data_IF_449573879202
#
_entry.id   IF_449573879202
#
_cell.length_a   1.000
_cell.length_b   1.000
_cell.length_c   1.000
_cell.angle_alpha   90.00
_cell.angle_beta   90.00
_cell.angle_gamma   90.00
#
_symmetry.space_group_name_H-M   'P 1'
#
loop_
_entity.id
_entity.type
_entity.pdbx_description
1 polymer ?
#
# COMPACT_ATOMS: atom_id res chain seq x y z
N UNK A 1 -45.51 10.82 -14.02
CA UNK A 1 -43.71 10.43 -14.49
C UNK A 1 -43.52 10.20 -13.76
N UNK A 2 -43.23 9.13 -12.76
CA UNK A 2 -42.23 8.47 -11.60
C UNK A 2 -40.84 7.77 -12.15
N UNK A 3 -40.38 9.14 -11.85
CA UNK A 3 -38.70 8.73 -11.98
C UNK A 3 -38.47 7.42 -11.49
N UNK A 4 -38.43 6.03 -12.59
CA UNK A 4 -38.18 4.92 -12.37
C UNK A 4 -36.08 5.14 -11.21
N UNK A 5 -35.84 5.02 -10.35
CA UNK A 5 -34.34 4.59 -9.91
C UNK A 5 -33.63 4.80 -10.70
N UNK A 6 -33.06 5.15 -11.19
CA UNK A 6 -31.67 5.07 -12.34
C UNK A 6 -31.12 4.10 -11.59
N UNK A 7 -30.60 3.38 -12.31
CA UNK A 7 -29.38 2.35 -11.67
C UNK A 7 -28.43 2.75 -11.13
N UNK A 8 -27.80 2.69 -10.00
CA UNK A 8 -26.37 3.51 -9.67
C UNK A 8 -25.42 2.56 -10.36
N UNK A 9 -24.39 3.50 -10.83
CA UNK A 9 -23.33 2.70 -11.38
C UNK A 9 -22.47 2.38 -10.43
N UNK A 10 -21.99 0.70 -10.60
CA UNK A 10 -20.92 0.18 -10.31
C UNK A 10 -19.59 0.25 -10.37
N UNK A 11 -18.59 0.84 -9.42
CA UNK A 11 -17.37 1.07 -9.79
C UNK A 11 -16.07 -0.17 -9.01
N UNK A 12 -15.96 -0.82 -9.40
CA UNK A 12 -14.54 -1.61 -9.09
C UNK A 12 -13.44 -0.64 -8.97
N UNK A 13 -13.19 -0.79 -7.44
CA UNK A 13 -11.79 -0.11 -7.57
C UNK A 13 -11.00 -1.11 -6.77
N UNK A 14 -9.59 -0.50 -7.39
CA UNK A 14 -8.14 -1.82 -7.26
C UNK A 14 -7.92 -0.98 -5.96
N UNK A 15 -8.27 -2.16 -4.73
CA UNK A 15 -8.10 -2.05 -3.29
C UNK A 15 -8.05 -3.08 -2.37
N UNK A 16 -6.94 -2.97 -1.32
CA UNK A 16 -7.29 -4.55 -0.29
C UNK A 16 -8.29 -4.57 -0.09
N UNK A 17 -9.09 -3.83 0.82
CA UNK A 17 -10.48 -4.30 1.30
C UNK A 17 -11.63 -2.92 0.63
N UNK A 18 -12.75 -2.69 1.44
CA UNK A 18 -13.40 -1.72 1.75
C UNK A 18 -13.17 -1.11 3.00
N UNK A 19 -13.31 0.00 2.51
CA UNK A 19 -13.18 0.54 4.17
C UNK A 19 -13.86 0.40 5.34
N UNK A 20 -15.27 0.12 5.22
CA UNK A 20 -16.22 -0.63 5.98
C UNK A 20 -15.84 -2.08 6.74
N UNK A 21 -15.16 -3.03 5.75
CA UNK A 21 -14.41 -3.77 6.79
C UNK A 21 -13.78 -3.81 7.54
N UNK A 22 -14.17 -4.22 8.38
CA UNK A 22 -13.67 -4.01 10.09
C UNK A 22 -13.14 -5.67 10.28
N UNK A 23 -12.53 -6.51 9.32
CA UNK A 23 -12.23 -7.63 9.90
C UNK A 23 -11.00 -7.76 10.68
N UNK A 24 -10.72 -8.49 11.13
CA UNK A 24 -9.41 -8.71 12.14
C UNK A 24 -7.69 -8.28 12.03
N UNK A 25 -7.10 -8.49 12.61
CA UNK A 25 -6.10 -8.06 12.21
C UNK A 25 -5.19 -9.40 11.68
N UNK A 26 -5.48 -10.64 12.24
CA UNK A 26 -4.99 -11.84 11.42
C UNK A 26 -5.90 -12.18 9.80
N UNK A 27 -7.12 -11.84 10.20
CA UNK A 27 -7.96 -11.91 8.58
C UNK A 27 -6.87 -10.99 7.40
N UNK A 28 -6.31 -9.49 8.08
CA UNK A 28 -5.81 -8.70 6.98
C UNK A 28 -4.57 -9.17 6.65
N UNK A 29 -4.01 -9.66 7.92
CA UNK A 29 -2.39 -10.21 7.69
C UNK A 29 -2.68 -11.31 6.22
N UNK A 30 -3.42 -12.05 6.68
CA UNK A 30 -3.60 -13.56 6.23
C UNK A 30 -3.82 -12.93 4.27
N UNK A 31 -4.54 -12.13 4.19
CA UNK A 31 -5.18 -11.33 3.07
C UNK A 31 -4.67 -10.47 2.36
N UNK A 32 -3.41 -10.24 3.02
CA UNK A 32 -2.64 -9.11 2.73
C UNK A 32 -3.46 -7.61 1.94
N UNK A 33 -3.85 -7.58 2.78
CA UNK A 33 -5.20 -6.08 2.47
C UNK A 33 -4.50 -4.81 2.26
N UNK A 34 -3.48 -4.96 2.62
CA UNK A 34 -2.61 -3.81 2.35
C UNK A 34 -1.66 -3.56 1.34
N UNK A 35 -1.16 -4.82 0.69
CA UNK A 35 -0.87 -4.96 -0.58
C UNK A 35 0.99 -4.83 0.30
N UNK A 36 1.70 -5.34 1.12
CA UNK A 36 2.44 -5.37 1.85
C UNK A 36 2.65 -3.62 2.61
N UNK A 37 2.26 -2.69 2.63
CA UNK A 37 2.05 -1.59 2.77
C UNK A 37 0.80 -1.16 3.17
N UNK A 38 0.85 -0.41 4.45
CA UNK A 38 -0.79 0.13 5.39
C UNK A 38 -1.01 1.02 4.48
N UNK A 39 -0.13 1.95 3.99
CA UNK A 39 -0.55 3.49 3.43
C UNK A 39 -0.69 3.40 2.26
N UNK A 40 -1.08 2.06 2.08
CA UNK A 40 -2.07 1.64 0.52
C UNK A 40 -3.23 2.23 1.56
N UNK A 41 -3.86 1.87 2.23
CA UNK A 41 -5.25 2.05 2.39
C UNK A 41 -5.77 3.29 2.38
N UNK A 42 -4.69 4.22 3.02
CA UNK A 42 -5.11 5.73 3.10
C UNK A 42 -5.44 5.70 1.69
N UNK A 43 -4.14 5.97 0.81
CA UNK A 43 -5.10 6.24 -0.78
C UNK A 43 -6.32 5.26 -1.17
N UNK A 44 -6.12 4.32 -1.03
CA UNK A 44 -7.36 3.69 -1.57
C UNK A 44 -8.53 4.25 -1.17
N UNK A 45 -8.76 4.77 0.73
CA UNK A 45 -9.85 4.84 1.68
C UNK A 45 -10.20 6.19 0.99
N UNK A 46 -9.27 7.14 0.62
CA UNK A 46 -9.62 8.59 0.09
C UNK A 46 -10.33 8.31 -1.28
N UNK A 47 -9.69 7.33 -2.25
CA UNK A 47 -10.69 7.19 -3.39
C UNK A 47 -11.86 6.35 -3.68
N UNK A 48 -12.16 5.42 -2.56
CA UNK A 48 -13.19 5.13 -2.48
C UNK A 48 -14.43 6.10 -1.78
N UNK A 49 -13.51 7.22 -1.09
CA UNK A 49 -14.65 8.34 0.13
C UNK A 49 -15.14 8.88 -1.50
N UNK A 50 -14.15 9.42 -2.19
CA UNK A 50 -14.23 10.65 -3.40
C UNK A 50 -15.26 9.70 -4.25
N UNK A 51 -15.00 9.24 -4.62
CA UNK A 51 -15.96 8.44 -5.69
C UNK A 51 -17.47 7.55 -5.38
N UNK A 52 -17.64 7.24 -3.94
CA UNK A 52 -19.09 7.28 -3.56
C UNK A 52 -19.77 8.89 -3.81
N UNK A 53 -20.85 8.32 -4.56
CA UNK A 53 -22.15 9.34 -4.70
C UNK A 53 -23.35 8.96 -4.87
N UNK A 54 -24.56 9.04 -4.28
CA UNK A 54 -25.65 9.35 -4.40
C UNK A 54 -25.76 8.08 -5.95
N UNK A 55 -25.13 8.27 -6.48
CA UNK A 55 -25.29 7.54 -7.85
C UNK A 55 -24.84 6.38 -8.47
N UNK A 56 -22.95 6.38 -7.09
CA UNK A 56 -22.32 5.44 -7.64
C UNK A 56 -22.24 4.78 -6.25
N UNK A 57 -22.27 3.21 -6.37
CA UNK A 57 -21.39 2.40 -5.62
C UNK A 57 -19.99 1.86 -5.75
N UNK A 58 -19.34 1.91 -4.48
CA UNK A 58 -18.03 1.95 -5.12
C UNK A 58 -17.94 -0.07 -4.10
N UNK A 59 -17.18 -0.62 -5.07
CA UNK A 59 -16.90 -2.38 -4.41
C UNK A 59 -14.86 -2.33 -5.20
N UNK A 60 -14.52 -2.94 -3.61
CA UNK A 60 -13.08 -3.32 -3.87
C UNK A 60 -12.89 -4.64 -3.97
N UNK A 61 -11.45 -4.78 -5.05
CA UNK A 61 -10.96 -6.18 -5.89
C UNK A 61 -10.04 -6.88 -4.96
N UNK A 62 -10.16 -6.82 -4.01
CA UNK A 62 -9.10 -7.01 -2.66
C UNK A 62 -7.79 -7.14 -3.84
N UNK A 63 -7.14 -6.06 -4.41
CA UNK A 63 -5.96 -6.07 -5.13
C UNK A 63 -5.59 -6.77 -6.33
N UNK A 64 -6.86 -7.85 -6.78
CA UNK A 64 -6.56 -8.78 -7.68
C UNK A 64 -6.72 -7.87 -8.82
N UNK A 65 -5.81 -8.61 -9.80
CA UNK A 65 -5.48 -8.68 -11.41
C UNK A 65 -5.37 -9.67 -12.48
N UNK A 66 -6.71 -10.07 -12.22
CA UNK A 66 -6.99 -11.82 -12.64
C UNK A 66 -7.28 -11.73 -14.06
N UNK A 67 -6.40 -12.21 -15.22
CA UNK A 67 -7.22 -11.65 -16.90
C UNK A 67 -8.37 -12.36 -16.93
N UNK A 68 -9.03 -13.75 -15.86
CA UNK A 68 -10.08 -15.05 -16.89
C UNK A 68 -11.50 -14.45 -15.22
N UNK A 69 -10.90 -13.23 -15.03
CA UNK A 69 -11.74 -12.44 -14.63
C UNK A 69 -12.66 -11.00 -15.21
N UNK A 70 -12.29 -10.94 -16.16
CA UNK A 70 -12.06 -10.13 -17.41
C UNK A 70 -13.71 -9.74 -17.50
N UNK A 71 -14.43 -10.98 -17.84
CA UNK A 71 -15.85 -11.40 -18.87
C UNK A 71 -16.86 -10.67 -17.50
N UNK A 72 -17.08 -11.47 -16.10
CA UNK A 72 -17.34 -11.10 -15.31
C UNK A 72 -17.09 -9.78 -14.35
N UNK A 73 -16.13 -9.08 -14.44
CA UNK A 73 -15.83 -7.65 -14.49
C UNK A 73 -16.43 -6.60 -15.56
N UNK A 74 -16.75 -7.03 -16.79
CA UNK A 74 -17.12 -6.34 -17.68
C UNK A 74 -19.03 -6.34 -17.35
N UNK A 75 -19.15 -7.72 -16.93
CA UNK A 75 -20.64 -7.59 -16.64
C UNK A 75 -21.34 -6.88 -15.30
N UNK A 76 -20.56 -7.32 -14.81
CA UNK A 76 -20.91 -6.46 -13.23
C UNK A 76 -20.51 -5.05 -12.86
N UNK A 77 -19.75 -4.63 -13.35
CA UNK A 77 -19.54 -2.87 -13.36
C UNK A 77 -19.31 -2.38 -14.94
N UNK A 78 -19.35 -1.11 -14.26
CA UNK A 78 -19.26 0.09 -15.34
C UNK A 78 -18.27 0.63 -15.50
N UNK A 79 -16.87 0.91 -14.23
CA UNK A 79 -15.74 1.49 -14.43
C UNK A 79 -14.83 0.62 -13.46
N UNK A 80 -13.58 0.52 -13.80
CA UNK A 80 -12.35 0.25 -12.76
C UNK A 80 -11.62 1.16 -12.67
N UNK A 81 -11.37 1.70 -11.25
CA UNK A 81 -10.21 2.69 -11.03
C UNK A 81 -9.52 1.95 -10.27
N UNK A 82 -7.82 2.62 -10.92
CA UNK A 82 -6.71 1.45 -10.64
C UNK A 82 -6.06 2.60 -9.96
N UNK A 83 -6.03 2.86 -8.11
CA UNK A 83 -5.47 3.63 -7.48
C UNK A 83 -3.86 2.67 -7.92
N UNK A 84 -2.40 3.78 -7.92
CA UNK A 84 -1.58 2.75 -7.59
C UNK A 84 -0.25 4.08 -7.34
N UNK A 85 0.43 3.30 -6.25
CA UNK A 85 1.33 4.28 -5.58
C UNK A 85 2.74 4.52 -6.51
N UNK A 86 3.42 3.20 -6.78
CA UNK A 86 4.91 3.29 -7.27
C UNK A 86 4.63 2.05 -8.32
N UNK A 87 4.17 1.72 -9.06
CA UNK A 87 3.91 0.81 -10.04
C UNK A 87 5.13 0.74 -11.43
N UNK A 88 5.79 1.87 -11.60
CA UNK A 88 6.89 1.80 -12.42
C UNK A 88 8.24 1.77 -11.72
N UNK A 89 8.01 -0.20 -11.35
CA UNK A 89 9.91 -0.29 -10.69
C UNK A 89 10.00 -1.56 -11.02
N UNK A 90 11.12 -2.11 -11.32
CA UNK A 90 11.58 -3.13 -11.76
C UNK A 90 10.99 -4.41 -11.20
N UNK A 91 10.84 -4.07 -9.91
CA UNK A 91 10.53 -5.41 -8.59
C UNK A 91 8.43 -5.15 -8.72
N UNK A 92 8.00 -4.59 -9.50
CA UNK A 92 6.13 -4.58 -9.92
C UNK A 92 6.26 -4.76 -11.42
N UNK A 93 7.14 -5.40 -12.64
CA UNK A 93 7.20 -5.66 -13.71
C UNK A 93 6.21 -7.09 -13.87
N UNK A 94 5.76 -7.62 -13.53
CA UNK A 94 5.72 -9.44 -13.30
C UNK A 94 3.54 -8.79 -13.06
N UNK A 95 3.77 -8.25 -12.16
CA UNK A 95 2.12 -7.33 -11.33
C UNK A 95 1.66 -6.41 -12.50
N UNK A 96 2.28 -5.55 -12.73
CA UNK A 96 1.92 -4.86 -13.64
C UNK A 96 1.65 -5.31 -15.13
N UNK A 97 2.53 -6.18 -15.78
CA UNK A 97 1.81 -6.89 -17.17
C UNK A 97 0.96 -7.99 -17.09
N UNK A 98 0.36 -8.44 -15.58
CA UNK A 98 -0.65 -8.96 -15.64
C UNK A 98 -1.77 -8.24 -15.44
N UNK A 99 -1.62 -7.10 -15.25
CA UNK A 99 -2.75 -5.55 -14.87
C UNK A 99 -2.94 -5.61 -16.38
N UNK A 100 -2.29 -5.25 -17.04
CA UNK A 100 -2.20 -5.19 -18.49
C UNK A 100 -3.02 -6.30 -19.42
N UNK A 101 -2.74 -7.19 -19.02
CA UNK A 101 -3.55 -9.11 -19.55
C UNK A 101 -5.04 -8.65 -19.35
N UNK A 102 -5.48 -8.24 -18.03
CA UNK A 102 -6.67 -7.66 -17.82
C UNK A 102 -7.44 -6.97 -18.31
N UNK A 103 -6.54 -5.36 -18.69
CA UNK A 103 -6.84 -4.40 -18.79
C UNK A 103 -7.55 -4.59 -20.66
N UNK A 104 -6.61 -5.46 -21.39
CA UNK A 104 -6.58 -5.16 -22.93
C UNK A 104 -8.09 -6.45 -22.91
N UNK A 105 -8.90 -7.18 -21.70
CA UNK A 105 -9.81 -7.47 -22.29
C UNK A 105 -11.24 -7.03 -21.44
N UNK A 106 -10.92 -5.50 -20.72
CA UNK A 106 -12.46 -4.66 -20.48
C UNK A 106 -12.31 -4.01 -21.56
N UNK A 107 -14.02 -4.15 -21.39
CA UNK A 107 -14.39 -3.17 -22.26
C UNK A 107 -15.26 -2.11 -21.75
N UNK A 108 -14.86 -1.89 -20.45
CA UNK A 108 -15.44 -0.82 -19.68
C UNK A 108 -14.47 0.11 -19.65
N UNK A 109 -14.64 1.41 -19.49
CA UNK A 109 -13.75 2.48 -19.02
C UNK A 109 -12.42 1.77 -17.72
N UNK A 110 -11.34 2.62 -17.70
CA UNK A 110 -10.17 2.09 -16.79
C UNK A 110 -9.36 3.22 -16.80
N UNK A 111 -9.09 3.48 -15.21
CA UNK A 111 -8.96 5.04 -14.86
C UNK A 111 -7.80 4.98 -13.88
N UNK A 112 -6.34 5.79 -14.35
CA UNK A 112 -5.56 5.00 -13.48
C UNK A 112 -5.48 6.42 -12.47
N UNK A 113 -5.21 6.39 -11.11
CA UNK A 113 -5.03 7.30 -10.05
C UNK A 113 -3.65 7.22 -9.22
N UNK A 114 -2.79 8.34 -9.64
CA UNK A 114 -1.53 8.56 -9.02
C UNK A 114 -0.60 7.58 -9.33
N UNK A 115 -0.57 7.36 -10.34
CA UNK A 115 0.82 5.87 -10.57
C UNK A 115 2.01 6.98 -10.79
N UNK A 116 3.47 6.56 -10.13
CA UNK A 116 4.04 6.53 -10.06
C UNK A 116 5.59 5.83 -10.40
N UNK A 117 6.88 6.93 -10.87
CA UNK A 117 8.00 6.08 -11.35
C UNK A 117 8.68 6.23 -10.19
N UNK A 118 10.09 4.39 -9.95
CA UNK A 118 10.91 4.73 -8.93
C UNK A 118 12.00 5.08 -9.48
N UNK A 119 12.52 6.08 -9.25
CA UNK A 119 14.12 5.97 -9.42
C UNK A 119 14.99 6.65 -8.42
N UNK A 120 15.98 6.51 -8.43
CA UNK A 120 17.15 7.80 -7.69
C UNK A 120 16.74 9.01 -7.41
N UNK A 121 17.17 9.66 -6.39
CA UNK A 121 17.08 11.03 -6.25
C UNK A 121 17.02 11.83 -7.14
N UNK A 122 18.37 11.85 -8.02
CA UNK A 122 18.88 12.09 -9.06
C UNK A 122 17.65 12.39 -10.28
N UNK A 123 16.77 11.40 -10.21
CA UNK A 123 15.71 11.44 -11.29
C UNK A 123 16.08 10.70 -12.65
N UNK A 124 17.52 10.08 -12.62
CA UNK A 124 17.82 8.88 -13.47
C UNK A 124 17.08 8.06 -14.00
N UNK A 125 16.04 7.74 -15.12
CA UNK A 125 15.74 7.23 -15.79
C UNK A 125 16.02 5.79 -16.44
N UNK A 126 17.36 5.59 -16.08
CA UNK A 126 18.33 4.58 -16.88
C UNK A 126 17.76 3.54 -16.22
N UNK A 127 17.31 3.47 -14.35
CA UNK A 127 17.06 2.21 -14.20
C UNK A 127 15.62 1.51 -14.01
N UNK A 128 15.01 2.14 -15.14
CA UNK A 128 13.67 1.86 -15.70
C UNK A 128 13.60 1.21 -16.94
N UNK A 129 14.75 1.90 -17.67
CA UNK A 129 14.74 0.67 -19.56
C UNK A 129 14.29 -0.82 -18.89
N UNK A 130 14.86 -1.42 -18.54
CA UNK A 130 14.39 -2.35 -18.40
C UNK A 130 12.96 -3.21 -18.39
N UNK A 131 12.19 -2.02 -17.21
CA UNK A 131 10.38 -2.40 -17.85
C UNK A 131 10.06 -1.29 -18.41
N UNK A 132 10.76 -0.40 -19.68
CA UNK A 132 10.01 0.29 -20.69
C UNK A 132 9.14 0.10 -21.48
N UNK A 133 9.34 -0.96 -21.94
CA UNK A 133 8.43 -1.84 -22.86
C UNK A 133 7.19 -2.51 -21.84
N UNK A 134 6.82 -3.01 -20.42
CA UNK A 134 6.26 -3.34 -19.83
C UNK A 134 5.46 -1.78 -19.31
N UNK A 135 5.90 -0.81 -19.10
CA UNK A 135 5.03 0.24 -18.98
C UNK A 135 4.58 0.87 -20.22
N UNK A 136 5.10 1.15 -21.24
CA UNK A 136 4.76 1.33 -22.94
C UNK A 136 3.24 0.43 -23.14
N UNK A 137 3.39 -0.68 -22.82
CA UNK A 137 2.04 -1.72 -22.95
C UNK A 137 0.85 -1.23 -22.18
N UNK A 138 1.16 -1.24 -20.64
CA UNK A 138 0.61 -0.75 -19.86
C UNK A 138 -0.31 0.55 -20.06
N UNK A 139 0.70 1.83 -19.87
CA UNK A 139 -0.08 2.84 -20.71
C UNK A 139 -0.75 3.15 -21.65
N UNK A 140 -0.64 2.43 -23.09
CA UNK A 140 -1.45 1.90 -24.09
C UNK A 140 -2.84 1.30 -23.76
N UNK A 141 -2.68 0.18 -23.35
CA UNK A 141 -3.93 0.06 -22.59
C UNK A 141 -4.71 0.85 -21.88
N UNK A 142 -4.27 1.27 -20.90
CA UNK A 142 -4.91 2.06 -19.78
C UNK A 142 -5.85 3.73 -21.30
N UNK A 143 -4.73 3.98 -21.63
CA UNK A 143 -5.48 5.07 -22.86
C UNK A 143 -6.29 4.57 -23.72
N UNK A 144 -6.21 3.62 -24.31
CA UNK A 144 -7.35 2.94 -25.13
C UNK A 144 -9.02 2.64 -24.82
N UNK A 145 -8.71 3.08 -22.97
CA UNK A 145 -10.09 3.22 -22.17
C UNK A 145 -10.62 3.93 -21.29
N UNK A 146 -9.11 5.14 -21.23
CA UNK A 146 -9.53 6.41 -20.78
C UNK A 146 -9.10 7.86 -21.41
N UNK A 147 -9.61 8.88 -20.92
CA UNK A 147 -9.19 10.01 -21.68
C UNK A 147 -7.80 10.51 -21.53
N UNK A 148 -7.25 10.25 -20.27
CA UNK A 148 -6.28 10.82 -19.95
C UNK A 148 -5.19 9.14 -18.51
N UNK A 149 -4.06 9.87 -18.19
CA UNK A 149 -3.68 8.70 -17.15
C UNK A 149 -3.29 9.49 -16.15
N UNK A 150 -3.55 9.53 -14.87
CA UNK A 150 -2.93 9.98 -13.85
C UNK A 150 -2.01 10.09 -13.34
N UNK A 151 -1.25 10.86 -12.97
CA UNK A 151 0.30 10.61 -12.77
C UNK A 151 0.90 11.21 -11.04
N UNK A 152 1.61 10.66 -10.27
CA UNK A 152 1.96 11.42 -8.81
C UNK A 152 2.33 12.79 -9.76
N UNK A 153 3.55 13.07 -10.57
CA UNK A 153 4.26 14.09 -10.19
C UNK A 153 5.21 14.47 -11.49
N UNK A 154 5.85 15.34 -11.97
CA UNK A 154 6.42 15.48 -13.09
C UNK A 154 7.47 15.02 -13.34
N UNK A 155 8.06 14.23 -12.36
CA UNK A 155 8.96 13.06 -12.75
C UNK A 155 8.60 11.87 -13.89
N UNK A 156 7.68 11.53 -13.09
CA UNK A 156 6.48 10.30 -13.48
C UNK A 156 5.93 11.03 -15.29
N UNK A 157 5.55 12.01 -15.33
CA UNK A 157 4.77 12.98 -16.71
C UNK A 157 5.81 12.72 -17.44
N UNK A 158 7.18 13.24 -17.22
CA UNK A 158 8.09 13.68 -18.27
C UNK A 158 8.72 11.73 -18.62
N UNK A 159 8.77 11.23 -17.73
CA UNK A 159 9.21 9.75 -18.30
C UNK A 159 7.83 9.17 -19.16
N UNK A 160 6.69 9.23 -19.12
CA UNK A 160 5.79 8.87 -20.13
C UNK A 160 5.37 9.88 -21.32
N UNK A 161 6.41 11.10 -21.40
CA UNK A 161 6.24 11.98 -22.33
C UNK A 161 7.39 11.57 -23.22
N UNK A 162 8.32 10.97 -22.91
CA UNK A 162 9.78 10.65 -23.34
C UNK A 162 9.61 8.80 -24.28
N UNK A 163 8.54 8.27 -23.75
CA UNK A 163 7.98 7.48 -24.40
C UNK A 163 7.23 7.81 -25.48
N UNK A 164 6.65 8.75 -25.42
CA UNK A 164 6.30 9.65 -26.47
C UNK A 164 3.94 9.63 -26.08
N UNK A 165 3.92 9.90 -24.92
CA UNK A 165 2.45 9.73 -24.13
C UNK A 165 2.68 11.43 -24.18
N UNK A 166 1.12 11.51 -24.66
CA UNK A 166 0.69 12.98 -24.41
C UNK A 166 -0.63 13.40 -23.49
N UNK A 167 -1.30 12.23 -23.50
CA UNK A 167 -2.33 12.00 -22.38
C UNK A 167 -2.32 11.38 -21.06
N UNK A 168 -1.23 12.80 -20.27
CA UNK A 168 -1.07 12.37 -19.18
C UNK A 168 -1.21 13.62 -17.95
N UNK A 169 -1.39 13.09 -17.01
CA UNK A 169 -2.32 14.35 -15.73
C UNK A 169 -1.37 14.13 -14.51
N UNK A 170 -0.72 15.11 -14.23
CA UNK A 170 -0.42 15.29 -12.54
C UNK A 170 -1.47 15.52 -11.97
N UNK A 171 -1.75 14.55 -11.28
CA UNK A 171 -2.92 14.72 -10.05
C UNK A 171 -2.18 14.55 -8.24
N UNK A 172 -1.16 14.09 -8.50
CA UNK A 172 -0.43 13.72 -7.28
C UNK A 172 -0.85 12.08 -6.79
N UNK A 173 -1.56 12.18 -5.28
CA UNK A 173 -1.80 11.47 -5.15
C UNK A 173 -3.68 11.68 -4.12
N UNK A 174 -4.64 10.88 -4.11
CA UNK A 174 -5.93 11.18 -3.71
C UNK A 174 -5.95 11.19 -2.17
N UNK A 175 -4.66 10.63 -1.48
CA UNK A 175 -5.04 10.65 -0.03
C UNK A 175 -5.09 11.60 0.43
N UNK A 176 -4.18 12.80 -0.48
CA UNK A 176 -4.21 14.61 -0.04
C UNK A 176 -5.45 15.19 -0.13
N UNK A 177 -6.28 14.54 -1.37
CA UNK A 177 -7.86 14.86 -0.81
C UNK A 177 -9.06 14.59 -0.52
N UNK A 178 -8.93 13.36 0.77
CA UNK A 178 -9.62 12.68 1.50
C UNK A 178 -10.59 13.75 2.19
N UNK A 179 -10.11 15.06 2.58
CA UNK A 179 -10.77 15.96 2.55
C UNK A 179 -11.17 17.36 2.21
N UNK A 180 -11.18 17.18 0.62
CA UNK A 180 -11.87 18.22 -0.26
C UNK A 180 -10.86 18.95 -0.28
N UNK A 181 -11.49 19.93 -0.71
CA UNK A 181 -11.01 21.24 -1.19
C UNK A 181 -10.24 22.21 0.47
N UNK A 182 -10.43 21.67 1.27
CA UNK A 182 -10.22 22.14 2.70
C UNK A 182 -8.59 21.57 2.95
N UNK A 183 -8.00 22.09 3.97
CA UNK A 183 -6.76 21.49 4.23
C UNK A 183 -6.42 22.08 5.21
N UNK A 184 -6.29 21.96 6.58
CA UNK A 184 -6.32 22.47 7.62
C UNK A 184 -4.88 21.74 8.34
N UNK A 185 -3.56 22.59 9.04
CA UNK A 185 -2.61 22.43 9.50
C UNK A 185 -2.68 23.49 10.59
N UNK A 186 -1.97 23.03 11.62
CA UNK A 186 -1.88 23.72 13.42
C UNK A 186 -0.15 23.39 13.39
N UNK A 187 0.88 24.86 12.66
CA UNK A 187 1.86 24.18 13.59
C UNK A 187 1.83 25.42 14.53
N UNK A 188 2.34 24.43 15.77
CA UNK A 188 2.08 25.31 17.17
C UNK A 188 3.36 26.45 17.07
N UNK A 189 3.03 27.52 17.66
CA UNK A 189 4.03 28.78 17.96
C UNK A 189 5.18 28.00 19.03
N UNK A 190 6.47 28.32 18.97
CA UNK A 190 7.79 27.98 19.83
C UNK A 190 8.30 26.20 19.19
N UNK A 191 9.40 25.93 19.58
CA UNK A 191 10.09 25.28 19.49
C UNK A 191 9.69 23.20 19.94
N UNK A 192 9.75 22.94 19.49
CA UNK A 192 9.93 21.35 19.96
C UNK A 192 10.47 21.26 21.08
N UNK A 193 9.50 20.75 22.49
CA UNK A 193 10.41 20.52 23.79
C UNK A 193 10.64 18.84 24.34
N UNK A 194 11.44 18.09 24.66
CA UNK A 194 11.25 17.06 25.44
C UNK A 194 10.02 16.67 25.61
N UNK A 195 9.02 16.91 26.21
CA UNK A 195 7.78 16.61 26.39
C UNK A 195 7.27 16.48 24.83
N UNK A 196 7.47 16.74 24.18
CA UNK A 196 6.56 16.83 22.09
C UNK A 196 6.17 15.35 22.32
N UNK A 197 5.47 15.37 21.84
CA UNK A 197 4.67 13.83 20.75
C UNK A 197 5.22 13.95 19.82
N UNK A 198 6.18 13.03 19.35
CA UNK A 198 6.86 12.72 17.85
C UNK A 198 6.20 11.30 17.72
N UNK A 199 5.89 11.30 16.27
CA UNK A 199 5.40 10.36 15.38
C UNK A 199 6.96 10.22 14.55
N UNK A 200 7.75 9.23 14.42
CA UNK A 200 8.63 8.76 13.48
C UNK A 200 8.24 7.57 12.61
N UNK A 201 8.63 7.80 11.55
CA UNK A 201 8.24 6.63 10.55
C UNK A 201 9.69 6.34 9.53
N UNK A 202 10.01 4.55 8.94
CA UNK A 202 11.04 4.63 8.32
C UNK A 202 10.84 3.70 7.40
N UNK A 203 11.36 3.15 6.50
CA UNK A 203 11.70 2.18 5.90
C UNK A 203 13.62 1.56 5.82
N UNK A 204 13.43 0.50 5.70
CA UNK A 204 14.60 -0.41 5.59
C UNK A 204 15.46 0.30 4.92
N UNK A 205 15.42 0.37 3.50
CA UNK A 205 15.94 0.80 2.31
C UNK A 205 16.40 2.05 2.79
N UNK A 206 16.19 2.73 3.16
CA UNK A 206 16.75 4.50 3.96
C UNK A 206 17.19 4.29 4.76
N UNK A 207 16.98 3.39 5.90
CA UNK A 207 17.91 3.05 7.11
C UNK A 207 19.39 2.79 6.64
N UNK A 208 19.46 1.91 5.51
CA UNK A 208 20.56 1.65 5.10
C UNK A 208 21.16 2.23 4.45
N UNK A 209 20.85 3.37 3.45
CA UNK A 209 21.51 3.98 2.71
C UNK A 209 22.09 5.21 3.34
N UNK A 210 21.32 5.76 4.35
CA UNK A 210 21.26 7.61 4.41
C UNK A 210 21.31 7.67 5.98
N UNK A 211 21.54 6.88 6.63
CA UNK A 211 21.63 7.10 8.25
C UNK A 211 20.71 7.47 9.19
N UNK A 212 19.15 6.89 8.11
CA UNK A 212 17.94 7.68 9.29
C UNK A 212 17.77 7.06 10.34
N UNK A 213 18.72 5.87 10.71
CA UNK A 213 18.11 5.22 12.08
C UNK A 213 19.35 5.82 12.98
N UNK A 214 20.44 6.36 12.93
CA UNK A 214 21.27 7.20 13.96
C UNK A 214 20.07 8.88 13.82
N UNK A 215 19.05 9.22 13.59
CA UNK A 215 18.45 10.50 13.60
C UNK A 215 17.32 9.68 14.24
N UNK A 216 16.54 8.54 13.77
CA UNK A 216 15.54 7.98 15.14
C UNK A 216 15.97 7.54 16.26
N UNK A 217 17.24 7.00 16.51
CA UNK A 217 17.44 6.70 17.45
C UNK A 217 18.11 7.95 18.74
N UNK A 218 18.49 8.94 17.97
CA UNK A 218 18.80 10.07 18.75
C UNK A 218 17.36 10.74 19.47
N UNK A 219 16.26 10.90 18.18
CA UNK A 219 14.81 11.48 18.33
C UNK A 219 13.99 10.76 20.19
N UNK A 220 14.74 8.90 19.65
CA UNK A 220 14.05 7.97 20.75
C UNK A 220 14.62 8.85 22.02
N UNK A 221 16.33 8.69 22.20
CA UNK A 221 16.89 9.38 23.75
C UNK A 221 16.45 10.59 23.81
N UNK A 222 15.87 11.66 23.34
CA UNK A 222 15.26 12.72 23.73
C UNK A 222 13.97 12.96 23.86
N UNK A 223 13.10 12.23 23.02
CA UNK A 223 11.79 12.71 23.16
C UNK A 223 11.10 11.04 23.95
N UNK A 224 10.52 11.37 24.99
CA UNK A 224 10.08 10.29 25.68
C UNK A 224 8.64 9.90 25.39
N UNK A 225 7.83 10.44 24.42
CA UNK A 225 6.33 10.07 24.02
C UNK A 225 6.42 10.28 22.47
N UNK A 226 7.87 9.73 22.05
CA UNK A 226 8.22 9.81 20.52
C UNK A 226 7.39 7.85 20.44
N UNK A 227 7.04 7.86 19.06
CA UNK A 227 6.34 6.83 18.80
C UNK A 227 6.48 6.38 17.12
N UNK A 228 7.38 5.28 17.06
CA UNK A 228 7.61 4.48 16.09
C UNK A 228 6.09 3.88 15.20
N UNK A 229 5.62 4.39 13.92
CA UNK A 229 4.75 4.26 13.34
C UNK A 229 4.91 3.13 12.19
N UNK A 230 5.05 2.08 12.50
CA UNK A 230 5.15 0.77 11.38
C UNK A 230 4.12 0.89 10.19
N UNK A 231 4.93 0.36 8.90
CA UNK A 231 3.63 0.17 7.81
C UNK A 231 3.89 -1.18 6.98
N UNK A 232 4.88 -1.85 7.49
CA UNK A 232 5.12 -2.97 6.30
C UNK A 232 4.74 -4.25 7.15
N UNK A 233 4.18 -5.21 6.48
CA UNK A 233 4.14 -7.09 6.48
C UNK A 233 4.61 -6.85 7.61
N UNK A 234 5.92 -6.99 7.80
CA UNK A 234 6.83 -7.84 8.55
C UNK A 234 7.02 -6.72 9.80
N UNK A 235 6.61 -5.73 9.82
CA UNK A 235 6.30 -5.01 11.14
C UNK A 235 4.71 -5.23 11.57
N UNK A 236 3.85 -5.65 10.87
CA UNK A 236 2.55 -6.09 11.38
C UNK A 236 3.01 -7.19 11.89
N UNK A 237 3.55 -8.62 11.33
CA UNK A 237 3.80 -9.66 11.92
C UNK A 237 4.82 -10.05 13.22
N UNK A 238 6.12 -8.80 12.93
CA UNK A 238 6.73 -8.74 14.60
C UNK A 238 5.59 -8.25 15.66
N UNK A 239 4.81 -7.36 15.57
CA UNK A 239 4.11 -6.54 16.39
C UNK A 239 2.67 -7.64 17.00
N UNK A 240 1.99 -8.40 15.89
CA UNK A 240 1.23 -9.68 15.96
C UNK A 240 2.19 -11.07 16.79
N UNK A 241 2.54 -11.43 15.96
CA UNK A 241 3.32 -12.82 16.00
C UNK A 241 4.43 -12.53 16.83
N UNK A 242 5.33 -11.63 17.39
CA UNK A 242 6.51 -11.94 17.78
C UNK A 242 7.52 -12.18 16.17
N UNK A 243 7.05 -12.18 14.95
CA UNK A 243 7.87 -12.96 14.11
C UNK A 243 8.85 -11.96 13.16
N UNK A 244 10.04 -12.28 13.83
CA UNK A 244 11.34 -11.66 12.72
C UNK A 244 12.28 -12.49 12.05
N UNK A 245 12.40 -11.69 10.35
CA UNK A 245 13.29 -12.50 9.96
C UNK A 245 14.89 -12.00 10.24
N UNK A 246 15.02 -11.70 11.86
CA UNK A 246 16.50 -11.10 12.30
C UNK A 246 16.19 -12.13 13.30
N UNK A 247 16.38 -13.84 13.65
CA UNK A 247 16.57 -13.75 14.69
C UNK A 247 17.78 -13.94 15.54
N UNK A 248 18.71 -13.56 15.30
CA UNK A 248 19.89 -13.34 16.25
C UNK A 248 19.75 -11.92 17.01
N UNK A 249 18.78 -11.03 16.83
CA UNK A 249 18.64 -10.00 17.68
C UNK A 249 19.35 -8.73 17.38
N UNK A 250 19.81 -8.71 16.13
CA UNK A 250 20.86 -7.77 15.78
C UNK A 250 20.20 -6.54 15.85
N UNK A 251 21.44 -5.56 16.38
CA UNK A 251 20.35 -4.19 16.90
C UNK A 251 20.70 -3.53 15.88
N UNK A 252 19.05 -3.62 15.69
CA UNK A 252 19.16 -2.68 14.36
C UNK A 252 18.45 -1.24 14.80
N UNK A 253 18.83 -0.37 14.53
CA UNK A 253 18.50 0.88 15.20
C UNK A 253 16.88 1.29 14.50
N UNK A 254 16.46 0.55 13.98
CA UNK A 254 14.49 0.34 13.93
C UNK A 254 14.33 -0.74 14.79
N UNK A 255 12.84 -0.80 15.09
CA UNK A 255 12.34 -1.59 15.57
C UNK A 255 11.65 -2.90 15.25
N UNK A 256 12.83 -3.70 14.37
CA UNK A 256 12.73 -4.73 13.52
C UNK A 256 13.02 -6.01 14.40
N UNK A 257 13.06 -6.10 15.69
CA UNK A 257 13.11 -7.23 16.51
C UNK A 257 12.11 -7.23 17.97
N UNK A 258 12.14 -7.87 19.26
CA UNK A 258 10.76 -8.02 19.77
C UNK A 258 11.77 -7.42 21.01
N UNK A 259 13.70 -7.38 20.89
CA UNK A 259 14.95 -7.02 22.15
C UNK A 259 14.42 -5.38 21.76
N UNK A 260 14.25 -4.97 20.82
CA UNK A 260 14.33 -3.35 20.38
C UNK A 260 13.84 -2.62 21.58
N UNK A 261 14.10 -1.62 21.94
CA UNK A 261 13.71 -0.44 23.38
C UNK A 261 12.35 0.24 23.40
N UNK A 262 12.61 0.72 21.75
CA UNK A 262 10.76 1.04 21.43
C UNK A 262 9.97 0.09 21.73
N UNK A 263 10.18 -1.52 21.06
CA UNK A 263 9.29 -2.52 21.21
C UNK A 263 8.87 -2.77 22.62
N UNK A 264 10.24 -2.88 23.75
CA UNK A 264 9.94 -2.95 24.94
C UNK A 264 8.76 -2.08 25.71
N UNK A 265 9.33 -0.78 25.15
CA UNK A 265 8.67 0.47 25.73
C UNK A 265 7.41 0.99 25.35
N UNK A 266 6.71 -0.34 24.57
CA UNK A 266 5.51 -0.37 23.90
C UNK A 266 4.94 1.53 23.00
N UNK A 267 6.23 1.29 22.28
CA UNK A 267 6.25 3.08 21.28
C UNK A 267 6.09 2.77 20.25
N UNK A 268 5.74 1.60 19.45
CA UNK A 268 5.95 1.18 18.57
C UNK A 268 4.18 0.76 18.04
N UNK A 269 3.74 1.36 16.71
CA UNK A 269 2.35 1.31 16.53
C UNK A 269 1.84 0.95 14.94
N UNK A 270 1.34 -0.01 14.54
CA UNK A 270 0.60 -0.16 13.05
C UNK A 270 -0.75 0.02 13.26
N UNK A 271 -1.27 0.75 12.04
CA UNK A 271 -2.40 0.81 11.75
C UNK A 271 -3.22 -0.25 10.49
N UNK A 272 -4.27 -0.64 10.82
CA UNK A 272 -4.56 -1.68 9.47
C UNK A 272 -6.11 -0.76 9.34
N UNK A 273 -6.30 0.22 9.71
CA UNK A 273 -7.36 1.20 9.43
C UNK A 273 -6.91 2.99 9.36
N UNK A 274 -7.38 3.69 7.86
CA UNK A 274 -6.91 5.01 7.95
C UNK A 274 -7.80 5.84 8.80
N UNK A 275 -8.66 5.85 9.48
CA UNK A 275 -9.71 6.45 10.18
C UNK A 275 -9.18 6.60 11.86
N UNK A 276 -8.30 5.15 12.10
CA UNK A 276 -7.74 5.20 13.80
C UNK A 276 -6.79 5.76 13.25
N UNK A 277 -5.96 5.24 12.54
CA UNK A 277 -4.82 6.42 12.16
C UNK A 277 -4.66 7.89 12.21
N UNK A 278 -4.97 8.15 11.41
CA UNK A 278 -5.36 9.77 11.44
C UNK A 278 -5.55 10.16 12.51
N UNK A 279 -7.21 9.50 13.11
CA UNK A 279 -7.64 9.97 14.26
C UNK A 279 -6.41 10.26 15.72
N UNK A 280 -5.81 8.99 15.76
CA UNK A 280 -4.77 8.90 16.96
C UNK A 280 -3.59 9.95 16.90
N UNK A 281 -3.01 9.87 15.07
CA UNK A 281 -2.07 11.11 15.05
C UNK A 281 -2.21 12.47 15.42
N UNK A 282 -3.99 12.57 15.64
CA UNK A 282 -3.92 14.18 16.33
C UNK A 282 -3.81 14.44 17.84
N UNK A 283 -3.09 13.77 18.39
CA UNK A 283 -2.44 13.91 19.74
C UNK A 283 -0.91 14.51 19.64
N UNK A 284 -0.48 14.07 18.60
CA UNK A 284 1.27 14.87 18.08
C UNK A 284 1.49 15.96 17.69
N UNK A 285 2.70 16.60 18.04
CA UNK A 285 2.78 17.62 17.68
C UNK A 285 3.48 18.06 16.67
N UNK A 286 4.30 16.70 16.18
CA UNK A 286 5.28 16.41 14.67
C UNK A 286 5.22 15.22 14.21
N UNK A 287 5.45 15.06 13.25
CA UNK A 287 5.57 14.14 12.28
C UNK A 287 6.87 13.84 11.27
N UNK A 288 7.80 12.92 11.62
CA UNK A 288 8.78 13.22 10.19
C UNK A 288 9.33 11.36 10.15
N UNK A 289 10.13 11.51 8.86
CA UNK A 289 10.22 10.10 8.51
C UNK A 289 10.27 10.03 6.52
N UNK A 290 10.85 9.19 6.13
CA UNK A 290 10.39 8.51 4.93
C UNK A 290 9.58 7.75 4.48
N UNK A 291 8.56 7.86 5.06
CA UNK A 291 7.49 6.99 4.37
C UNK A 291 6.41 8.11 4.26
N UNK A 292 6.42 8.17 2.79
CA UNK A 292 5.25 9.48 2.75
C UNK A 292 3.84 9.00 3.00
N UNK A 293 3.24 7.85 3.32
CA UNK A 293 1.98 7.70 3.85
C UNK A 293 1.87 7.78 5.06
N UNK A 294 2.76 7.12 5.71
CA UNK A 294 2.98 7.89 7.31
C UNK A 294 2.89 9.90 7.73
N UNK A 295 3.62 10.18 6.94
CA UNK A 295 3.79 11.84 6.80
C UNK A 295 2.43 12.08 6.08
N UNK A 296 1.74 11.84 5.42
CA UNK A 296 0.55 12.37 4.49
C UNK A 296 -0.72 12.33 5.82
N UNK A 297 -0.71 10.86 6.82
CA UNK A 297 -1.89 10.75 7.93
C UNK A 297 -1.45 11.57 8.74
N UNK A 298 -0.42 12.00 9.49
CA UNK A 298 0.03 13.05 10.19
C UNK A 298 -0.51 14.61 8.98
N UNK A 299 -0.29 14.71 8.21
CA UNK A 299 -0.85 16.22 7.57
C UNK A 299 -2.49 16.19 7.48
N UNK A 300 -3.21 14.92 7.31
CA UNK A 300 -4.33 14.93 7.43
C UNK A 300 -5.03 14.84 8.47
N UNK A 301 -4.11 14.62 9.81
CA UNK A 301 -4.64 15.14 11.35
C UNK A 301 -4.32 15.96 11.69
N UNK A 302 -3.84 16.97 10.50
CA UNK A 302 -3.97 18.44 10.89
C UNK A 302 -2.66 18.69 11.54
N UNK A 303 -1.64 17.87 11.75
CA UNK A 303 0.06 17.78 12.59
C UNK A 303 0.98 18.10 11.44
N UNK A 304 1.81 19.16 11.89
CA UNK A 304 2.91 19.12 10.83
C UNK A 304 3.67 18.14 10.60
N UNK A 305 4.49 18.02 9.81
CA UNK A 305 5.01 16.89 8.69
C UNK A 305 6.38 17.35 7.66
N UNK A 306 7.76 16.40 8.53
CA UNK A 306 8.40 17.08 7.27
C UNK A 306 9.15 15.22 6.90
N UNK A 307 8.74 15.06 5.56
CA UNK A 307 9.48 13.80 4.31
C UNK A 307 11.24 14.16 4.71
N UNK A 308 11.73 12.87 4.78
CA UNK A 308 12.73 12.33 4.36
C UNK A 308 12.86 11.60 3.36
N UNK A 309 13.20 12.34 2.19
CA UNK A 309 12.76 11.69 0.84
C UNK A 309 14.26 10.51 0.77
N UNK A 310 14.35 9.67 0.27
CA UNK A 310 15.16 8.69 -0.05
C UNK A 310 14.93 7.98 -1.69
N UNK A 311 14.12 8.55 -2.16
CA UNK A 311 13.76 8.05 -3.68
C UNK A 311 13.11 9.00 -4.56
N UNK A 312 12.89 8.99 -5.79
CA UNK A 312 12.48 10.14 -6.92
C UNK A 312 10.64 10.21 -6.34
N UNK A 313 10.04 9.21 -6.26
CA UNK A 313 8.55 9.21 -5.79
C UNK A 313 8.15 9.69 -4.42
N UNK A 314 8.69 9.50 -3.92
CA UNK A 314 8.34 10.84 -2.35
C UNK A 314 8.83 11.77 -2.90
N UNK A 315 10.09 12.33 -3.63
CA UNK A 315 10.22 13.62 -3.95
C UNK A 315 9.42 14.59 -4.61
N UNK A 316 8.89 14.01 -5.46
CA UNK A 316 7.77 14.33 -6.65
C UNK A 316 6.86 14.76 -5.95
N UNK A 317 6.35 12.86 -5.25
CA UNK A 317 4.58 14.10 -4.31
C UNK A 317 5.23 15.01 -3.62
N UNK A 318 6.09 15.02 -2.63
CA UNK A 318 6.23 16.35 -1.85
C UNK A 318 6.45 17.98 -2.79
N UNK A 319 7.23 17.49 -3.52
CA UNK A 319 7.27 19.01 -4.48
C UNK A 319 5.92 18.97 -5.21
N UNK A 320 4.89 18.16 -5.97
CA UNK A 320 4.21 18.71 -6.39
C UNK A 320 2.63 19.16 -5.19
N UNK A 321 2.60 18.83 -4.03
CA UNK A 321 1.48 19.14 -2.95
C UNK A 321 2.68 20.12 -2.18
N UNK A 322 3.99 20.29 -2.34
CA UNK A 322 4.99 21.54 -1.58
C UNK A 322 4.87 21.08 -0.04
N UNK A 323 5.06 19.52 0.37
CA UNK A 323 4.42 19.07 1.40
C UNK A 323 6.89 19.24 2.23
N UNK A 324 6.62 19.33 2.94
CA UNK A 324 8.06 20.24 3.68
C UNK A 324 8.79 19.15 3.69
N UNK A 325 9.98 19.19 3.18
CA UNK A 325 11.13 17.79 2.78
C UNK A 325 12.22 18.03 2.76
N UNK A 326 13.12 17.01 2.54
CA UNK A 326 14.67 17.48 2.85
C UNK A 326 14.82 15.96 2.19
N UNK A 327 16.14 16.05 1.54
CA UNK A 327 16.98 14.19 0.71
C UNK A 327 17.38 14.22 1.75
N UNK A 328 17.56 12.98 2.30
CA UNK A 328 17.87 12.21 3.07
C UNK A 328 19.37 12.11 3.54
N UNK A 329 20.20 12.32 2.05
CA UNK A 329 21.40 12.29 1.75
C UNK A 329 22.51 13.79 2.20
N UNK A 330 21.19 14.78 2.19
CA UNK A 330 21.78 16.37 2.80
C UNK A 330 21.23 16.22 3.95
N UNK A 331 20.58 15.44 4.95
CA UNK A 331 20.33 15.83 6.23
C UNK A 331 21.53 15.35 7.07
N UNK A 332 22.18 15.72 8.23
CA UNK A 332 23.02 15.28 8.98
C UNK A 332 22.53 14.29 9.91
N UNK A 333 23.22 12.82 10.24
CA UNK A 333 22.42 12.10 11.22
C UNK A 333 22.61 12.52 12.64
N UNK A 334 23.31 13.77 12.28
CA UNK A 334 22.95 14.44 14.19
C UNK A 334 21.40 15.22 14.23
N UNK A 335 20.99 15.63 13.50
CA UNK A 335 19.72 16.53 12.65
C UNK A 335 18.96 15.92 14.36
N UNK A 336 18.32 17.15 14.85
CA UNK A 336 17.17 17.07 15.75
C UNK A 336 15.92 17.30 14.95
N UNK A 337 14.75 16.78 15.43
CA UNK A 337 13.37 16.26 15.03
C UNK A 337 12.85 18.03 15.07
N UNK A 338 13.34 18.74 16.10
CA UNK A 338 13.02 20.27 16.79
C UNK A 338 13.53 20.97 15.19
N UNK A 339 14.59 21.00 15.07
CA UNK A 339 15.33 21.78 13.88
C UNK A 339 14.68 21.08 12.40
N UNK A 340 14.22 20.33 12.06
CA UNK A 340 13.01 19.71 11.21
C UNK A 340 11.81 20.52 10.71
N UNK A 341 11.18 21.01 12.08
CA UNK A 341 9.85 21.42 12.37
C UNK A 341 9.99 22.64 12.60
N UNK A 342 11.11 23.47 13.00
CA UNK A 342 11.47 24.76 12.76
C UNK A 342 11.64 25.79 11.28
N UNK A 343 12.40 24.65 10.75
CA UNK A 343 12.66 24.53 8.86
C UNK A 343 11.33 24.56 8.04
N UNK A 344 10.33 23.78 8.82
CA UNK A 344 9.46 23.48 7.67
C UNK A 344 8.54 24.71 7.42
N UNK A 345 8.00 24.91 6.36
CA UNK A 345 7.17 25.57 6.18
C UNK A 345 5.80 25.29 5.14
N UNK A 346 4.80 25.55 5.81
CA UNK A 346 3.78 25.03 5.67
C UNK A 346 2.82 25.67 4.27
N UNK A 347 3.47 27.08 3.82
CA UNK A 347 2.57 27.67 3.12
C UNK A 347 1.91 27.45 1.89
N UNK A 348 2.98 26.96 0.96
CA UNK A 348 2.86 26.37 -0.44
C UNK A 348 1.78 24.80 -0.09
N UNK A 349 1.75 24.66 0.74
CA UNK A 349 0.94 22.92 0.86
C UNK A 349 -0.62 23.79 1.18
N UNK A 350 -0.86 24.70 1.75
CA UNK A 350 -1.82 24.68 2.23
C UNK A 350 -2.21 25.81 1.36
N UNK A 351 -1.78 26.89 0.73
CA UNK A 351 -2.28 28.08 0.23
C UNK A 351 -2.73 26.94 -1.47
N UNK A 352 -1.91 26.33 -1.95
CA UNK A 352 -2.12 25.65 -3.21
C UNK A 352 -2.76 24.60 -3.23
N UNK A 353 -3.30 24.26 -1.77
CA UNK A 353 -4.38 22.55 -1.69
C UNK A 353 -5.77 22.88 -2.86
N UNK A 354 -6.64 23.95 -2.66
CA UNK A 354 -7.55 24.11 -3.32
C UNK A 354 -7.65 23.97 -5.09
N UNK A 355 -6.03 24.58 -5.28
CA UNK A 355 -6.00 24.53 -6.75
C UNK A 355 -5.88 23.16 -7.30
N UNK A 356 -5.19 22.44 -6.34
CA UNK A 356 -4.58 21.20 -6.79
C UNK A 356 -5.52 19.99 -6.74
N UNK A 357 -6.81 20.18 -6.02
CA UNK A 357 -7.45 19.45 -5.94
C UNK A 357 -9.07 19.50 -7.11
N UNK A 358 -8.98 21.28 -7.37
CA UNK A 358 -9.67 21.24 -8.58
C UNK A 358 -9.39 21.39 -9.25
N UNK A 359 -7.97 20.44 -9.94
CA UNK A 359 -7.14 20.25 -10.88
C UNK A 359 -7.47 18.60 -10.92
N UNK A 360 -7.43 17.73 -9.44
CA UNK A 360 -8.07 16.21 -9.80
C UNK A 360 -9.36 16.42 -10.16
N UNK A 361 -9.94 16.97 -9.49
CA UNK A 361 -11.62 17.25 -9.89
C UNK A 361 -11.84 16.70 -11.27
N UNK A 362 -11.72 17.86 -11.82
CA UNK A 362 -11.96 18.05 -13.51
C UNK A 362 -11.15 17.24 -13.70
N UNK A 363 -9.57 16.15 -13.47
CA UNK A 363 -9.01 15.18 -13.89
C UNK A 363 -10.07 13.68 -14.17
N UNK A 364 -10.88 13.64 -12.64
CA UNK A 364 -12.34 12.65 -12.62
C UNK A 364 -13.02 13.10 -13.59
N UNK A 365 -13.30 14.25 -13.70
CA UNK A 365 -14.57 14.37 -14.25
C UNK A 365 -14.36 14.23 -16.50
N UNK A 366 -13.35 14.26 -16.67
CA UNK A 366 -12.65 13.94 -17.99
C UNK A 366 -12.47 12.69 -18.61
N UNK A 367 -12.51 12.20 -17.24
CA UNK A 367 -12.62 10.87 -17.07
C UNK A 367 -14.08 9.82 -17.29
N UNK A 368 -14.63 10.81 -17.20
CA UNK A 368 -16.44 10.02 -17.08
C UNK A 368 -16.50 10.09 -15.17
N UNK A 369 -15.69 10.50 -14.28
CA UNK A 369 -15.85 9.86 -13.36
C UNK A 369 -16.41 10.86 -12.30
N UNK A 370 -17.85 10.78 -11.32
CA UNK A 370 -18.37 11.54 -10.20
C UNK A 370 -17.75 11.49 -9.26
N UNK A 371 -17.34 12.61 -8.51
CA UNK A 371 -17.30 12.54 -7.31
C UNK A 371 -18.19 12.93 -6.05
N UNK A 372 -18.24 13.07 -4.83
CA UNK A 372 -18.34 13.23 -3.87
C UNK A 372 -19.15 14.61 -3.68
N UNK A 373 -18.12 15.59 -4.22
CA UNK A 373 -17.99 17.06 -3.90
C UNK A 373 -18.35 18.03 -4.80
N UNK A 374 -18.85 16.93 -6.05
CA UNK A 374 -19.36 17.72 -6.54
C UNK A 374 -20.69 17.37 -7.03
N UNK A 375 -20.53 16.35 -6.73
CA UNK A 375 -22.02 15.12 -7.40
C UNK A 375 -22.80 14.71 -6.05
N UNK A 376 -22.18 15.02 -4.84
CA UNK A 376 -22.73 14.38 -3.51
C UNK A 376 -22.76 15.36 -2.37
N UNK A 377 -22.60 14.85 -1.14
CA UNK A 377 -22.33 15.74 0.24
C UNK A 377 -21.24 15.80 0.26
N UNK A 378 -19.91 15.86 -0.34
CA UNK A 378 -19.10 16.16 0.48
C UNK A 378 -18.27 14.94 1.01
N UNK A 379 -19.06 14.03 0.89
CA UNK A 379 -18.64 12.20 2.01
C UNK A 379 -18.87 12.43 3.21
N UNK A 380 -19.93 13.43 3.97
CA UNK A 380 -20.88 13.06 4.81
C UNK A 380 -21.68 12.03 4.82
N UNK A 381 -22.09 11.47 4.13
CA UNK A 381 -22.71 9.97 4.41
C UNK A 381 -22.04 8.92 5.11
N UNK A 382 -20.16 9.02 3.56
CA UNK A 382 -19.43 7.99 4.11
C UNK A 382 -18.83 8.44 5.40
N UNK A 383 -18.43 9.49 6.23
CA UNK A 383 -17.72 9.70 7.36
C UNK A 383 -18.68 9.48 8.26
N UNK A 384 -20.10 9.51 8.35
CA UNK A 384 -21.22 8.88 9.34
C UNK A 384 -21.32 7.27 9.37
N UNK A 385 -21.15 6.77 8.08
CA UNK A 385 -20.97 5.64 8.31
C UNK A 385 -19.45 5.05 8.31
N UNK A 386 -18.90 5.39 8.60
CA UNK A 386 -17.28 5.18 9.29
C UNK A 386 -17.22 5.19 10.55
N UNK A 387 -18.16 6.34 11.09
CA UNK A 387 -18.22 6.45 12.68
C UNK A 387 -18.93 5.93 13.55
N UNK A 388 -20.39 4.89 12.32
CA UNK A 388 -21.05 4.05 13.10
C UNK A 388 -20.32 2.66 13.39
N UNK A 389 -19.22 2.06 12.91
CA UNK A 389 -18.26 0.76 13.15
C UNK A 389 -17.61 0.87 14.03
N UNK A 390 -17.48 -0.24 14.64
CA UNK A 390 -15.99 -0.63 15.64
C UNK A 390 -14.80 -0.73 14.67
N UNK A 391 -14.24 0.24 14.70
CA UNK A 391 -12.88 0.17 13.76
C UNK A 391 -11.48 -0.40 14.69
N UNK A 392 -10.89 -0.89 14.07
CA UNK A 392 -9.59 -2.23 14.73
C UNK A 392 -8.58 -0.45 15.38
N UNK A 393 -8.51 -0.93 16.76
CA UNK A 393 -7.49 -0.58 17.41
C UNK A 393 -6.04 -0.58 16.73
N UNK A 394 -5.12 0.76 16.71
CA UNK A 394 -3.31 0.39 16.65
C UNK A 394 -3.34 -1.10 17.27
N UNK A 395 -2.23 -1.45 16.38
CA UNK A 395 -1.32 -2.91 16.76
C UNK A 395 -0.39 -2.64 17.59
N UNK A 396 -0.32 -3.18 18.86
CA UNK A 396 0.58 -3.02 19.47
C UNK A 396 1.50 -3.81 19.93
N UNK A 397 2.87 -3.63 20.05
CA UNK A 397 3.92 -4.99 20.43
C UNK A 397 2.95 -5.48 21.52
N UNK A 398 2.84 -6.78 21.20
CA UNK A 398 2.68 -8.30 22.04
C UNK A 398 3.61 -8.80 22.48
N UNK A 399 3.34 -8.40 24.43
CA UNK A 399 4.50 -8.66 25.54
C UNK A 399 3.89 -9.95 25.89
N UNK A 400 2.75 -10.57 25.73
CA UNK A 400 3.06 -12.57 26.04
C UNK A 400 1.91 -12.37 26.94
N UNK A 401 1.29 -11.36 28.12
CA UNK A 401 1.15 -11.07 29.00
C UNK A 401 -0.80 -11.19 29.04
N UNK A 402 -1.22 -11.26 27.37
CA UNK A 402 -2.83 -11.20 27.80
C UNK A 402 -3.42 -12.59 27.40
N UNK A 403 -3.44 -13.38 28.58
CA UNK A 403 -4.39 -14.68 28.10
C UNK A 403 -5.65 -15.01 26.95
N UNK A 404 -6.41 -13.65 26.78
CA UNK A 404 -7.46 -14.20 25.81
C UNK A 404 -7.16 -13.68 24.45
N UNK A 405 -6.33 -12.48 24.59
CA UNK A 405 -5.26 -12.47 23.04
C UNK A 405 -4.53 -13.78 22.66
N UNK A 406 -3.78 -14.13 23.34
CA UNK A 406 -3.35 -15.75 23.47
C UNK A 406 -4.20 -16.58 22.85
N UNK A 407 -5.48 -16.70 22.87
CA UNK A 407 -6.51 -17.73 23.04
C UNK A 407 -7.15 -17.45 22.14
N UNK A 408 -7.04 -16.50 21.30
CA UNK A 408 -7.71 -15.71 20.36
C UNK A 408 -6.95 -16.04 19.29
N UNK A 409 -5.93 -15.37 19.21
CA UNK A 409 -4.44 -16.40 18.15
C UNK A 409 -4.69 -17.76 18.30
N UNK A 410 -4.89 -18.81 19.26
CA UNK A 410 -4.72 -20.19 18.80
C UNK A 410 -5.91 -20.29 18.15
N UNK A 411 -6.96 -19.96 18.64
CA UNK A 411 -8.08 -19.85 17.76
C UNK A 411 -7.98 -19.23 16.17
N UNK A 412 -7.77 -18.64 16.00
CA UNK A 412 -7.52 -18.38 14.81
C UNK A 412 -6.78 -19.37 14.41
N UNK A 413 -5.44 -19.75 14.85
CA UNK A 413 -4.45 -20.62 14.36
C UNK A 413 -5.26 -21.97 14.01
N UNK A 414 -6.09 -22.34 14.86
CA UNK A 414 -6.61 -24.03 14.80
C UNK A 414 -7.40 -23.21 13.81
N UNK A 415 -8.49 -22.34 13.45
CA UNK A 415 -9.29 -22.29 12.54
C UNK A 415 -8.87 -22.52 10.89
N UNK A 416 -7.79 -21.68 10.94
CA UNK A 416 -6.90 -21.58 9.65
C UNK A 416 -6.44 -23.21 9.01
N UNK A 417 -6.07 -24.27 10.11
CA UNK A 417 -5.12 -25.13 10.01
C UNK A 417 -6.02 -26.27 9.60
N UNK A 418 -7.24 -26.12 10.04
CA UNK A 418 -8.45 -26.92 9.39
C UNK A 418 -9.08 -26.27 8.30
N UNK A 419 -8.98 -25.67 7.75
CA UNK A 419 -9.15 -24.83 6.32
C UNK A 419 -8.65 -25.17 5.61
N UNK A 420 -7.02 -25.11 5.86
CA UNK A 420 -6.04 -25.48 4.99
C UNK A 420 -6.35 -27.43 5.16
N UNK A 421 -6.14 -28.13 5.94
CA UNK A 421 -6.66 -29.85 5.89
C UNK A 421 -8.02 -29.79 4.75
N UNK A 422 -8.87 -28.86 5.19
CA UNK A 422 -10.23 -29.28 4.21
C UNK A 422 -9.90 -29.05 2.68
N UNK A 423 -8.86 -27.65 2.31
CA UNK A 423 -8.92 -27.50 0.78
C UNK A 423 -7.37 -28.74 0.35
N UNK A 424 -6.44 -28.95 1.54
CA UNK A 424 -5.38 -30.13 0.81
C UNK A 424 -6.33 -31.17 0.25
N UNK A 425 -7.20 -31.79 1.39
CA UNK A 425 -8.14 -32.89 1.00
C UNK A 425 -8.82 -32.86 -0.47
N UNK A 426 -9.21 -31.47 -0.77
CA UNK A 426 -10.45 -31.41 -1.80
C UNK A 426 -9.16 -31.32 -3.01
N UNK A 427 -8.29 -30.52 -2.47
CA UNK A 427 -6.75 -30.85 -3.74
C UNK A 427 -6.53 -32.40 -4.07
N UNK A 428 -6.35 -32.89 -3.22
CA UNK A 428 -6.14 -34.35 -3.54
C UNK A 428 -7.17 -35.20 -3.90
N UNK A 429 -8.35 -35.09 -3.70
CA UNK A 429 -9.58 -35.57 -4.42
C UNK A 429 -9.51 -35.10 -5.44
N UNK A 430 -9.71 -34.14 -5.87
CA UNK A 430 -8.90 -33.41 -7.67
C UNK A 430 -8.21 -34.40 -8.42
N UNK A 431 -6.87 -34.36 -7.63
CA UNK A 431 -6.26 -35.05 -8.30
C UNK A 431 -6.19 -36.51 -8.61
N UNK A 432 -7.20 -37.10 -7.72
CA UNK A 432 -7.87 -38.60 -7.37
C UNK A 432 -8.56 -38.76 -9.16
N UNK A 433 -8.84 -37.63 -9.11
CA UNK A 433 -10.12 -37.78 -10.00
C UNK A 433 -9.76 -37.63 -11.34
N UNK A 434 -8.45 -37.14 -11.61
CA UNK A 434 -8.00 -36.84 -12.59
C UNK A 434 -7.00 -37.61 -13.21
N UNK A 435 -6.79 -38.86 -11.90
CA UNK A 435 -6.27 -40.13 -12.98
C UNK A 435 -7.03 -41.13 -12.89
N UNK A 436 -8.00 -40.93 -13.61
CA UNK A 436 -8.79 -42.15 -14.24
C UNK A 436 -7.65 -43.10 -15.18
N UNK A 437 -7.95 -43.94 -15.11
CA UNK A 437 -7.03 -45.36 -15.95
C UNK A 437 -7.04 -45.49 -16.96
N UNK A 438 -6.33 -44.37 -17.97
CA UNK A 438 -6.09 -44.84 -19.60
C UNK A 438 -5.13 -45.78 -18.91
N UNK A 439 -5.68 -47.25 -19.63
CA UNK A 439 -4.63 -48.42 -19.18
C UNK A 439 -3.68 -48.56 -20.25
N UNK A 440 -2.86 -47.90 -19.76
CA UNK A 440 -1.38 -48.82 -20.11
C UNK A 440 -1.62 -49.98 -19.53
N UNK A 441 -1.64 -51.19 -20.38
CA UNK A 441 -1.09 -52.43 -20.49
C UNK A 441 0.59 -52.72 -20.57
N UNK A 442 1.44 -52.32 -19.71
CA UNK A 442 2.44 -52.52 -19.55
C UNK A 442 2.86 -54.26 -19.61
N UNK A 443 3.06 -54.93 -20.77
CA UNK A 443 3.52 -55.98 -20.77
C UNK A 443 4.34 -56.06 -20.64
N UNK A 444 4.63 -56.88 -19.13
CA UNK A 444 5.96 -57.17 -18.67
C UNK A 444 6.61 -58.45 -19.18
N UNK A 445 7.94 -58.31 -20.43
CA UNK A 445 7.98 -59.42 -20.81
C UNK A 445 9.11 -59.57 -19.64
N UNK A 446 9.89 -61.10 -19.56
CA UNK A 446 10.66 -61.40 -18.61
C UNK A 446 11.94 -61.58 -18.99
N UNK A 447 12.41 -60.84 -17.84
CA UNK A 447 13.92 -60.13 -18.85
C UNK A 447 14.31 -59.72 -17.33
N UNK A 448 15.31 -60.96 -16.70
CA UNK A 448 16.33 -60.43 -15.37
C UNK A 448 17.65 -59.47 -15.76
N UNK A 449 17.03 -58.24 -15.05
CA UNK A 449 17.79 -57.19 -14.95
C UNK A 449 17.68 -56.35 -14.00
N UNK A 450 18.41 -55.51 -13.30
CA UNK A 450 18.02 -55.25 -12.47
C UNK A 450 17.83 -53.46 -12.25
N UNK A 451 16.61 -52.89 -11.52
CA UNK A 451 16.27 -51.97 -11.23
C UNK A 451 17.84 -50.98 -10.45
N UNK A 452 17.87 -49.90 -11.31
CA UNK A 452 17.84 -48.66 -10.72
C UNK A 452 17.96 -47.03 -11.07
N UNK A 453 17.22 -47.24 -12.43
CA UNK A 453 17.43 -46.02 -12.92
C UNK A 453 16.26 -44.91 -13.33
N UNK A 454 15.32 -45.54 -12.81
CA UNK A 454 13.60 -44.72 -13.03
C UNK A 454 13.52 -43.90 -11.75
N UNK A 455 13.75 -44.29 -10.47
CA UNK A 455 13.64 -43.98 -9.48
C UNK A 455 14.54 -42.80 -8.39
N UNK A 456 15.57 -42.18 -9.33
CA UNK A 456 16.18 -41.10 -9.20
C UNK A 456 16.21 -40.09 -10.28
N UNK A 457 15.06 -39.80 -11.79
CA UNK A 457 14.56 -39.21 -12.38
C UNK A 457 13.40 -38.36 -11.56
N UNK A 458 12.52 -39.01 -10.46
CA UNK A 458 11.31 -38.71 -10.35
C UNK A 458 11.64 -37.58 -8.79
N UNK A 459 12.35 -38.01 -8.16
CA UNK A 459 13.21 -36.96 -7.20
C UNK A 459 13.60 -35.81 -7.38
N UNK A 460 14.56 -35.43 -8.63
CA UNK A 460 15.02 -34.37 -9.13
C UNK A 460 13.77 -33.40 -9.95
N UNK A 461 12.14 -33.77 -10.69
CA UNK A 461 11.84 -32.29 -10.97
C UNK A 461 10.98 -32.11 -9.92
N UNK A 462 10.53 -32.86 -8.40
CA UNK A 462 10.22 -32.00 -7.73
C UNK A 462 10.75 -31.54 -6.32
N UNK A 463 11.88 -31.44 -6.00
CA UNK A 463 12.65 -30.99 -5.15
C UNK A 463 13.40 -29.18 -5.68
N UNK A 464 13.06 -28.93 -6.64
CA UNK A 464 13.27 -27.65 -7.49
C UNK A 464 12.45 -26.61 -7.37
N UNK A 465 11.30 -26.88 -7.00
CA UNK A 465 10.75 -24.94 -6.67
C UNK A 465 10.31 -24.35 -5.44
N UNK A 466 10.95 -25.04 -4.25
CA UNK A 466 10.20 -24.60 -2.96
C UNK A 466 11.55 -24.07 -2.32
N UNK A 467 12.82 -24.52 -3.29
CA UNK A 467 14.08 -23.98 -2.98
C UNK A 467 14.77 -22.16 -3.46
N UNK A 468 13.63 -22.23 -4.41
CA UNK A 468 13.83 -20.63 -5.14
C UNK A 468 13.35 -19.59 -4.56
N UNK A 469 12.05 -19.77 -3.59
CA UNK A 469 11.27 -18.80 -2.35
C UNK A 469 11.78 -18.30 -1.67
N UNK A 470 13.18 -18.46 -1.05
CA UNK A 470 13.67 -18.53 0.39
C UNK A 470 14.67 -18.02 0.20
N UNK A 471 15.78 -17.39 -0.94
CA UNK A 471 16.51 -16.91 -0.77
C UNK A 471 16.33 -14.99 -0.76
N UNK A 472 16.67 -14.42 0.29
CA UNK A 472 16.80 -13.14 -0.03
C UNK A 472 17.79 -12.49 -1.03
N UNK A 473 17.13 -11.87 -1.62
CA UNK A 473 18.56 -11.32 -2.62
C UNK A 473 19.20 -10.09 -2.33
N UNK A 474 20.46 -10.28 -2.17
CA UNK A 474 21.97 -8.93 -1.96
C UNK A 474 21.21 -7.44 -2.26
#
# INVERSE_FOLDING_TARGET
>A
MTDEPSRKRRLLLRSGKSPFDTGSLEDALHRDVFATNTGNLIFSDAAHKILTTPRTDVFSNGIRAVPSEAERINEEYDVFVVPLANAFRPTFERPLARMTQLIRQLRIPVVVLGVGAQAPLAYDAKRLKPMEQTVRQFVAAVLDRSASIGVRGEFTARYLADMGFRDVEVIGCPSMFLNGATFTLTKRQGPLTDGSRIAVNGSHSAVRAHGLDAIIRRAHGRYPHLRFIGQNLLEAELLHWRETPHPDGAQTSMPTHPSHPMYREDKVRLYIDPVTWIGELRDFDFSFGSRIHGNIAALLAGVPSTVLCSDSRTLELCRYFEIPHRRISEVPDTVDPAELYEAADFGGLVNGHEERFLRFIGFLERNGLENTFTHGDGGAAFDARLAGLALPPAVRPWIGNDPEALSARFGWLRSRMEELAAHNAQLRGRLAGRTSPVGVRIQIGQGTGTLPTVYRRARRVVGRPVRKLLRPEE
#
